data_IF_155849051175
#
_entry.id   IF_155849051175
#
_cell.length_a   1.000
_cell.length_b   1.000
_cell.length_c   1.000
_cell.angle_alpha   90.00
_cell.angle_beta   90.00
_cell.angle_gamma   90.00
#
_symmetry.space_group_name_H-M   'P 1'
#
loop_
_entity.id
_entity.type
_entity.pdbx_description
1 polymer ?
#
# COMPACT_ATOMS: atom_id res chain seq x y z
N UNK A 1 13.82 -24.24 2.76
CA UNK A 1 15.14 -23.87 2.51
C UNK A 1 15.54 -22.45 1.54
N UNK A 2 15.11 -21.48 1.31
CA UNK A 2 15.54 -20.33 0.53
C UNK A 2 16.76 -19.84 -0.09
N UNK A 3 16.74 -19.91 -0.90
CA UNK A 3 18.66 -19.84 -1.79
C UNK A 3 19.23 -18.22 -1.78
N UNK A 4 20.29 -18.72 -1.28
CA UNK A 4 20.75 -17.03 -0.83
C UNK A 4 21.34 -15.88 -2.10
N UNK A 5 20.77 -16.35 -3.16
CA UNK A 5 20.39 -15.02 -4.22
C UNK A 5 19.14 -14.78 -4.36
N UNK A 6 18.42 -14.48 -2.77
CA UNK A 6 17.28 -13.46 -2.78
C UNK A 6 17.89 -11.71 -2.58
N UNK A 7 19.04 -11.52 -2.99
CA UNK A 7 19.63 -10.09 -3.09
C UNK A 7 18.56 -9.65 -3.51
N UNK A 8 17.86 -8.50 -2.76
CA UNK A 8 17.24 -7.53 -3.09
C UNK A 8 18.08 -6.50 -4.00
N UNK A 9 17.50 -6.00 -5.23
CA UNK A 9 17.81 -5.38 -6.20
C UNK A 9 18.46 -4.17 -5.40
N UNK A 10 18.07 -3.42 -4.47
CA UNK A 10 18.91 -3.01 -4.06
C UNK A 10 20.15 -3.08 -3.45
N UNK A 11 20.35 -4.40 -3.19
CA UNK A 11 22.12 -4.90 -2.82
C UNK A 11 22.70 -5.34 -4.01
N UNK A 12 21.99 -5.39 -5.29
CA UNK A 12 22.73 -5.70 -6.43
C UNK A 12 23.05 -4.41 -7.10
N UNK A 13 22.44 -3.13 -7.22
CA UNK A 13 22.68 -2.28 -7.19
C UNK A 13 23.41 -1.36 -6.62
N UNK A 14 23.51 -1.62 -5.08
CA UNK A 14 24.86 -1.26 -4.35
C UNK A 14 25.54 -2.23 -4.73
N UNK A 15 26.16 -2.82 -4.96
CA UNK A 15 27.00 -3.69 -5.10
C UNK A 15 27.92 -3.27 -6.85
N UNK A 16 26.96 -2.70 -7.31
CA UNK A 16 27.46 -2.32 -8.67
C UNK A 16 27.65 -0.75 -8.75
N UNK A 17 27.48 -0.12 -7.74
CA UNK A 17 27.61 1.30 -7.84
C UNK A 17 29.41 1.54 -8.03
N UNK A 18 30.07 1.31 -7.44
CA UNK A 18 31.54 1.39 -7.66
C UNK A 18 32.49 1.21 -8.84
N UNK A 19 31.49 0.04 -9.91
CA UNK A 19 32.27 0.07 -10.97
C UNK A 19 31.47 1.21 -11.81
N UNK A 20 30.26 2.10 -11.63
CA UNK A 20 29.99 3.12 -12.40
C UNK A 20 30.43 4.43 -12.13
N UNK A 21 31.69 5.22 -11.24
CA UNK A 21 32.07 6.13 -10.81
C UNK A 21 33.00 6.66 -12.15
N UNK A 22 33.32 5.99 -13.58
CA UNK A 22 34.13 6.72 -14.53
C UNK A 22 32.96 7.26 -15.81
N UNK A 23 33.63 8.09 -16.24
CA UNK A 23 32.70 8.79 -17.27
C UNK A 23 32.36 8.20 -18.79
N UNK A 24 32.94 7.01 -19.05
CA UNK A 24 33.10 6.37 -20.20
C UNK A 24 31.77 5.59 -20.57
N UNK A 25 30.81 5.65 -21.48
CA UNK A 25 29.89 4.65 -21.78
C UNK A 25 30.02 2.77 -21.72
N UNK A 26 30.11 2.33 -20.82
CA UNK A 26 30.00 1.14 -21.23
C UNK A 26 28.90 0.08 -20.98
N UNK A 27 29.49 -1.09 -21.14
CA UNK A 27 27.83 -2.15 -21.27
C UNK A 27 28.84 -2.90 -19.61
N UNK A 28 27.96 -2.36 -18.35
CA UNK A 28 28.70 -2.75 -16.89
C UNK A 28 28.40 -3.79 -16.66
N UNK A 29 27.45 -4.73 -16.07
CA UNK A 29 27.03 -6.02 -15.54
C UNK A 29 26.23 -6.58 -16.73
N UNK A 30 26.52 -7.74 -16.93
CA UNK A 30 25.16 -8.66 -17.44
C UNK A 30 24.94 -9.66 -15.91
N UNK A 31 23.71 -9.82 -15.87
CA UNK A 31 23.45 -10.47 -14.62
C UNK A 31 22.04 -11.70 -14.77
N UNK A 32 22.20 -12.97 -13.88
CA UNK A 32 21.14 -13.47 -14.64
C UNK A 32 20.26 -13.79 -13.03
N UNK A 33 19.56 -13.72 -13.09
CA UNK A 33 18.30 -13.51 -11.90
C UNK A 33 16.87 -14.56 -12.34
N UNK A 34 17.54 -15.61 -11.37
CA UNK A 34 16.85 -17.23 -11.66
C UNK A 34 15.32 -17.31 -10.68
N UNK A 35 14.00 -17.33 -10.63
CA UNK A 35 13.15 -17.92 -10.16
C UNK A 35 12.85 -19.39 -10.23
N UNK A 36 11.90 -19.76 -9.66
CA UNK A 36 11.46 -20.99 -9.91
C UNK A 36 10.71 -21.08 -10.84
N UNK A 37 10.29 -20.24 -11.80
CA UNK A 37 9.25 -19.82 -13.02
C UNK A 37 9.97 -19.31 -14.04
N UNK A 38 10.77 -18.19 -13.58
CA UNK A 38 11.83 -16.93 -14.83
C UNK A 38 13.02 -17.26 -15.01
N UNK A 39 14.01 -17.14 -15.80
CA UNK A 39 15.40 -16.93 -15.90
C UNK A 39 15.32 -15.81 -16.64
N UNK A 40 15.71 -14.85 -16.26
CA UNK A 40 15.69 -13.21 -16.69
C UNK A 40 17.28 -12.95 -16.97
N UNK A 41 17.23 -12.49 -17.67
CA UNK A 41 19.30 -11.50 -18.21
C UNK A 41 18.60 -10.26 -17.45
N UNK A 42 19.59 -9.53 -17.14
CA UNK A 42 19.53 -8.09 -16.59
C UNK A 42 20.59 -7.45 -17.08
N UNK A 43 20.68 -6.61 -18.14
CA UNK A 43 21.72 -6.10 -18.85
C UNK A 43 21.90 -4.55 -18.28
N UNK A 44 22.60 -3.82 -17.68
CA UNK A 44 22.72 -2.37 -17.61
C UNK A 44 23.80 -1.93 -18.58
N UNK A 45 23.17 -1.09 -19.62
CA UNK A 45 24.19 -0.30 -20.46
C UNK A 45 23.84 1.27 -19.88
N UNK A 46 25.18 1.89 -20.50
CA UNK A 46 25.27 3.08 -20.18
C UNK A 46 25.30 3.99 -21.42
N UNK A 47 24.28 4.51 -22.24
CA UNK A 47 24.33 5.37 -23.16
C UNK A 47 24.64 6.84 -22.54
N UNK A 48 25.17 7.46 -23.88
CA UNK A 48 25.28 8.69 -23.80
C UNK A 48 23.88 10.25 -23.14
N UNK A 49 23.07 9.59 -22.76
CA UNK A 49 21.73 10.18 -22.34
C UNK A 49 21.19 9.30 -21.11
N UNK A 50 22.01 8.51 -20.59
CA UNK A 50 21.21 8.32 -19.39
C UNK A 50 21.70 6.70 -19.08
N UNK A 51 21.45 5.74 -18.33
CA UNK A 51 21.54 4.16 -18.22
C UNK A 51 20.19 3.49 -18.31
N UNK A 52 20.30 2.39 -19.22
CA UNK A 52 19.48 1.65 -19.57
C UNK A 52 19.39 0.03 -19.01
N UNK A 53 18.29 0.16 -18.39
CA UNK A 53 18.14 -1.35 -17.66
C UNK A 53 17.60 -1.96 -19.19
N UNK A 54 18.10 -3.15 -19.69
CA UNK A 54 17.51 -4.45 -20.46
C UNK A 54 17.43 -5.39 -19.84
N UNK A 55 15.96 -6.28 -20.57
CA UNK A 55 15.95 -7.28 -19.44
C UNK A 55 14.94 -8.69 -20.39
N UNK A 56 15.86 -9.39 -20.49
CA UNK A 56 16.50 -10.25 -21.77
C UNK A 56 16.00 -11.49 -21.18
N UNK A 57 15.06 -12.99 -22.06
CA UNK A 57 14.18 -14.18 -21.83
C UNK A 57 15.33 -15.41 -22.05
N UNK A 58 16.85 -15.28 -22.07
CA UNK A 58 17.44 -16.22 -22.38
C UNK A 58 17.39 -16.70 -23.57
N UNK A 59 16.78 -16.03 -24.65
CA UNK A 59 17.40 -16.42 -26.06
C UNK A 59 16.77 -14.95 -26.46
N UNK A 60 17.62 -14.47 -27.78
CA UNK A 60 17.41 -12.92 -28.83
C UNK A 60 18.02 -12.05 -28.63
N UNK A 61 18.12 -10.89 -29.86
CA UNK A 61 18.38 -10.07 -30.05
C UNK A 61 18.03 -8.39 -29.69
N UNK A 62 16.40 -8.51 -29.03
CA UNK A 62 16.11 -7.33 -28.69
C UNK A 62 15.58 -8.07 -27.12
N UNK A 63 15.50 -6.89 -26.12
CA UNK A 63 15.29 -7.30 -25.06
C UNK A 63 13.55 -7.25 -24.64
N UNK A 64 12.83 -8.28 -23.77
CA UNK A 64 11.61 -8.21 -23.35
C UNK A 64 11.20 -7.47 -22.75
N UNK A 65 12.10 -6.65 -21.99
CA UNK A 65 11.55 -5.45 -21.55
C UNK A 65 12.93 -4.16 -21.16
N UNK A 66 12.53 -3.00 -21.45
CA UNK A 66 13.71 -2.42 -21.36
C UNK A 66 13.24 -1.21 -20.13
N UNK A 67 13.70 -0.85 -19.43
CA UNK A 67 13.71 0.04 -18.48
C UNK A 67 14.62 1.32 -18.54
N UNK A 68 14.27 3.08 -18.26
CA UNK A 68 15.50 3.77 -18.87
C UNK A 68 15.28 4.31 -16.78
N UNK A 69 16.53 4.48 -16.30
CA UNK A 69 17.07 4.70 -15.74
C UNK A 69 17.98 5.86 -15.75
N UNK A 70 18.01 7.23 -15.07
CA UNK A 70 19.52 8.25 -14.50
C UNK A 70 20.31 7.68 -13.63
N UNK A 71 21.28 7.93 -13.57
CA UNK A 71 22.34 7.73 -12.53
C UNK A 71 21.88 8.61 -11.15
N UNK A 72 21.08 9.50 -11.32
CA UNK A 72 20.21 9.74 -9.98
C UNK A 72 18.78 9.09 -9.58
N UNK A 73 18.64 7.78 -9.85
CA UNK A 73 17.95 7.21 -10.37
C UNK A 73 18.90 5.46 -9.28
N UNK A 74 19.52 5.31 -9.99
CA UNK A 74 20.47 4.11 -10.09
C UNK A 74 21.20 4.22 -8.72
N UNK A 75 21.19 5.88 -8.00
CA UNK A 75 21.97 5.85 -6.66
C UNK A 75 21.33 6.50 -5.46
N UNK A 76 19.53 6.76 -5.81
CA UNK A 76 18.80 6.46 -4.88
C UNK A 76 18.11 4.95 -4.87
N UNK A 77 18.58 4.09 -5.71
CA UNK A 77 18.03 2.63 -5.55
C UNK A 77 19.11 1.97 -4.92
N UNK A 78 20.21 2.08 -4.80
CA UNK A 78 21.28 1.29 -3.59
C UNK A 78 21.41 2.42 -2.57
N UNK A 79 21.06 3.59 -2.46
CA UNK A 79 20.94 4.43 -0.85
C UNK A 79 19.48 4.21 -0.31
N UNK A 80 18.44 4.20 -1.35
CA UNK A 80 16.95 4.03 -0.66
C UNK A 80 16.55 2.98 -0.88
N UNK A 81 16.60 2.46 -1.81
CA UNK A 81 16.05 0.78 -2.23
C UNK A 81 14.94 1.80 -3.27
N UNK A 82 15.24 2.94 -3.90
CA UNK A 82 13.86 4.09 -4.33
C UNK A 82 14.70 4.01 -5.79
N UNK A 83 13.58 4.65 -6.40
CA UNK A 83 13.57 5.70 -7.67
C UNK A 83 12.74 6.87 -7.05
N UNK A 84 12.98 8.22 -7.31
CA UNK A 84 12.35 9.35 -6.69
C UNK A 84 11.40 10.07 -7.92
N UNK A 85 11.53 9.56 -9.06
CA UNK A 85 10.75 9.98 -10.02
C UNK A 85 9.82 8.88 -11.17
N UNK A 86 9.37 9.19 -12.19
CA UNK A 86 8.50 8.32 -12.58
C UNK A 86 9.48 7.45 -13.74
N UNK A 87 9.59 6.24 -13.38
CA UNK A 87 10.44 5.34 -14.49
C UNK A 87 9.86 5.19 -15.98
N UNK A 88 10.58 5.05 -17.32
CA UNK A 88 9.57 4.81 -17.83
C UNK A 88 10.39 3.25 -18.29
N UNK A 89 9.15 2.10 -18.90
CA UNK A 89 9.59 0.94 -18.89
C UNK A 89 8.69 0.30 -20.67
N UNK A 90 9.07 -0.22 -21.13
CA UNK A 90 8.38 -0.68 -22.19
C UNK A 90 8.99 -2.23 -22.05
N UNK A 91 7.90 -2.72 -22.99
CA UNK A 91 8.28 -4.34 -22.75
C UNK A 91 7.22 -5.53 -22.32
N UNK A 92 7.12 -6.44 -21.97
CA UNK A 92 6.46 -7.43 -21.79
C UNK A 92 5.60 -7.09 -20.14
N UNK A 93 4.37 -7.15 -20.41
CA UNK A 93 3.26 -6.84 -18.56
C UNK A 93 3.77 -7.37 -17.79
N UNK A 94 4.37 -8.69 -17.97
CA UNK A 94 4.55 -9.82 -16.45
C UNK A 94 5.59 -9.20 -16.13
N UNK A 95 6.63 -9.21 -17.11
CA UNK A 95 8.23 -8.77 -16.48
C UNK A 95 7.97 -7.62 -15.99
N UNK A 96 7.27 -6.18 -16.60
CA UNK A 96 7.29 -4.71 -15.75
C UNK A 96 6.21 -4.96 -14.91
N UNK A 97 5.86 -6.24 -14.97
CA UNK A 97 4.63 -5.85 -13.26
C UNK A 97 5.80 -6.52 -11.67
N UNK A 98 6.65 -7.89 -12.58
CA UNK A 98 7.45 -8.50 -11.21
C UNK A 98 9.04 -7.11 -11.11
N UNK A 99 8.99 -6.33 -12.22
CA UNK A 99 9.79 -5.08 -12.09
C UNK A 99 9.34 -4.11 -11.06
N UNK A 100 7.94 -3.88 -11.35
CA UNK A 100 7.37 -2.64 -10.53
C UNK A 100 7.53 -3.35 -9.27
N UNK A 101 6.92 -4.51 -9.05
CA UNK A 101 6.72 -4.91 -7.33
C UNK A 101 8.12 -5.09 -6.85
N UNK A 102 9.35 -4.59 -7.52
CA UNK A 102 10.38 -5.38 -6.39
C UNK A 102 11.18 -3.75 -6.58
N UNK A 103 10.97 -3.06 -7.50
CA UNK A 103 11.25 -1.43 -7.15
C UNK A 103 10.29 -0.52 -6.17
N UNK A 104 9.18 -1.04 -6.22
CA UNK A 104 7.70 -0.06 -4.64
C UNK A 104 8.04 -1.07 -3.83
N UNK A 105 9.33 -2.22 -3.89
CA UNK A 105 9.12 -3.18 -2.33
C UNK A 105 10.59 -2.17 -1.56
N UNK A 106 9.77 -1.28 -0.06
CA UNK A 106 10.49 -1.22 0.60
C UNK A 106 11.91 -1.95 1.09
N UNK A 107 13.15 -1.40 1.35
CA UNK A 107 14.25 -2.45 1.48
C UNK A 107 14.46 -2.45 2.75
N UNK A 108 15.43 -3.52 3.28
CA UNK A 108 15.13 -4.31 4.46
C UNK A 108 15.88 -3.07 5.65
N UNK A 109 16.61 -2.52 5.20
CA UNK A 109 17.13 -0.91 5.94
C UNK A 109 16.35 0.10 6.21
N UNK A 110 15.25 -0.22 5.31
CA UNK A 110 13.80 0.80 5.29
C UNK A 110 12.94 0.53 6.20
N UNK A 111 12.52 -0.93 6.04
CA UNK A 111 11.75 -1.76 6.92
C UNK A 111 12.42 -1.28 8.63
N UNK A 112 13.85 -1.46 8.68
CA UNK A 112 14.44 -1.31 9.64
C UNK A 112 14.44 0.14 10.41
N UNK A 113 14.38 0.73 9.59
CA UNK A 113 14.45 2.43 10.52
C UNK A 113 12.98 2.44 10.44
N UNK A 114 11.91 2.25 10.17
CA UNK A 114 10.35 2.18 10.43
C UNK A 114 10.33 2.04 11.53
N UNK A 115 10.68 0.39 11.97
CA UNK A 115 10.50 -0.35 13.41
C UNK A 115 11.60 0.68 14.11
N UNK A 116 12.56 1.07 14.08
CA UNK A 116 13.26 1.85 14.81
C UNK A 116 12.60 3.51 15.05
N UNK A 117 12.09 3.92 14.10
CA UNK A 117 10.94 5.65 14.85
C UNK A 117 10.11 4.89 15.70
N UNK A 118 9.35 4.01 15.34
CA UNK A 118 8.37 3.48 16.44
C UNK A 118 8.71 3.02 17.17
N UNK A 119 10.07 2.54 17.99
CA UNK A 119 10.46 2.20 19.11
C UNK A 119 10.46 3.32 20.44
N UNK A 120 10.50 4.32 19.61
CA UNK A 120 10.26 5.15 20.82
C UNK A 120 8.86 5.46 20.79
N UNK A 121 7.83 5.80 22.39
CA UNK A 121 6.97 5.57 22.77
C UNK A 121 5.99 6.29 21.64
N UNK A 122 5.40 6.09 20.81
CA UNK A 122 3.87 6.67 19.92
C UNK A 122 3.25 6.71 21.21
N UNK A 123 2.46 7.88 21.15
CA UNK A 123 1.03 7.85 22.15
C UNK A 123 0.45 7.08 21.97
N UNK A 124 -0.76 6.87 22.98
CA UNK A 124 -1.85 6.23 23.00
C UNK A 124 -3.42 6.34 22.35
N UNK A 125 -2.82 7.51 21.49
CA UNK A 125 -3.94 8.14 20.89
C UNK A 125 -3.45 8.39 19.26
N UNK A 126 -4.11 8.72 18.60
CA UNK A 126 -3.85 8.84 17.07
C UNK A 126 -4.82 10.31 17.27
N UNK A 127 -4.02 11.12 16.90
CA UNK A 127 -3.59 12.28 16.96
C UNK A 127 -5.42 12.99 15.50
N UNK A 128 -6.30 13.53 16.25
CA UNK A 128 -7.35 14.19 14.89
C UNK A 128 -7.28 15.89 14.70
N UNK A 129 -7.12 15.48 13.52
CA UNK A 129 -6.14 17.41 12.70
C UNK A 129 -7.32 17.47 11.87
N UNK A 130 -7.29 19.05 11.57
CA UNK A 130 -7.93 19.61 10.76
C UNK A 130 -7.38 19.83 9.35
N UNK A 131 -7.31 19.96 8.27
CA UNK A 131 -7.08 20.60 6.97
C UNK A 131 -6.70 21.94 7.29
N UNK A 132 -7.40 23.10 7.82
CA UNK A 132 -6.94 24.27 7.95
C UNK A 132 -6.52 24.55 8.89
N UNK A 133 -5.83 23.80 9.95
CA UNK A 133 -5.43 23.95 11.36
C UNK A 133 -3.67 23.12 11.03
N UNK A 134 -3.26 22.31 9.64
CA UNK A 134 -1.90 21.82 9.32
C UNK A 134 -1.90 21.91 8.22
N UNK A 135 -0.45 22.84 7.91
CA UNK A 135 0.21 22.97 6.51
C UNK A 135 0.60 21.41 5.79
N UNK A 136 0.60 20.94 4.72
CA UNK A 136 1.36 20.06 3.71
C UNK A 136 2.66 19.74 4.66
N UNK A 137 3.33 20.88 5.29
CA UNK A 137 4.96 20.46 5.33
C UNK A 137 4.86 19.83 6.99
N UNK A 138 4.22 20.75 7.77
CA UNK A 138 3.55 20.13 9.57
C UNK A 138 3.20 18.37 9.32
N UNK A 139 2.27 18.79 8.07
CA UNK A 139 1.69 17.23 8.16
C UNK A 139 3.14 16.15 7.95
N UNK A 140 3.75 16.48 6.52
CA UNK A 140 4.80 15.48 6.41
C UNK A 140 5.32 15.43 7.52
N UNK A 141 6.50 16.30 8.53
CA UNK A 141 7.22 16.36 9.70
C UNK A 141 6.79 15.90 10.50
N UNK A 142 5.47 16.19 11.35
CA UNK A 142 5.29 15.66 12.28
C UNK A 142 4.22 14.07 12.14
N UNK A 143 3.51 13.84 11.06
CA UNK A 143 2.87 12.72 10.80
C UNK A 143 3.75 11.66 10.37
N UNK A 144 4.08 12.04 8.87
CA UNK A 144 4.72 11.12 7.45
C UNK A 144 6.12 10.57 8.68
N UNK A 145 6.90 11.61 7.82
CA UNK A 145 8.62 11.31 8.64
C UNK A 145 8.33 10.73 10.33
N UNK A 146 7.46 10.62 10.90
CA UNK A 146 7.60 11.09 12.50
C UNK A 146 6.93 9.38 11.91
N UNK A 147 6.59 8.43 11.37
CA UNK A 147 5.46 7.37 11.22
C UNK A 147 4.72 7.54 12.53
N UNK A 148 3.83 8.57 12.32
CA UNK A 148 2.64 8.91 13.14
C UNK A 148 1.31 8.53 12.63
N UNK A 149 0.05 8.01 12.58
CA UNK A 149 -1.23 7.87 12.06
C UNK A 149 -1.91 9.13 12.91
N UNK A 150 -2.59 9.93 11.75
CA UNK A 150 -3.68 10.81 12.46
C UNK A 150 -5.03 10.70 11.68
N UNK A 151 -6.02 11.25 11.95
CA UNK A 151 -7.46 10.61 11.71
C UNK A 151 -7.26 12.40 11.15
N UNK A 152 -7.62 12.66 9.96
CA UNK A 152 -8.34 13.96 9.22
C UNK A 152 -10.20 13.96 9.38
N UNK A 153 -10.35 15.03 10.35
CA UNK A 153 -11.67 15.54 10.76
C UNK A 153 -12.72 15.94 9.16
N UNK A 154 -12.11 16.46 8.56
CA UNK A 154 -12.37 17.18 7.52
C UNK A 154 -11.89 17.51 5.74
N UNK A 155 -11.66 15.60 5.96
CA UNK A 155 -10.95 15.74 4.92
C UNK A 155 -11.78 15.61 3.46
N UNK A 156 -13.20 15.14 4.00
CA UNK A 156 -14.28 15.13 2.22
C UNK A 156 -15.23 16.16 2.51
N UNK A 157 -14.47 17.38 2.18
CA UNK A 157 -15.29 18.47 1.49
C UNK A 157 -16.00 18.31 0.81
N UNK A 158 -15.74 17.68 -0.67
CA UNK A 158 -16.94 17.52 -1.48
C UNK A 158 -17.82 16.44 -1.24
N UNK A 159 -17.53 15.42 -0.34
CA UNK A 159 -19.06 13.98 0.19
C UNK A 159 -19.35 15.27 1.62
N UNK A 160 -18.97 15.97 2.31
CA UNK A 160 -19.61 16.88 3.13
C UNK A 160 -21.04 17.81 2.83
N UNK A 161 -20.54 18.14 1.46
CA UNK A 161 -21.86 18.76 0.93
C UNK A 161 -22.62 18.11 -0.19
N UNK A 162 -22.56 16.67 -0.36
CA UNK A 162 -23.19 16.14 -1.25
C UNK A 162 -22.85 14.26 -0.75
N UNK A 163 -23.12 13.92 0.53
CA UNK A 163 -22.92 12.55 1.15
C UNK A 163 -23.23 11.40 0.03
N UNK A 164 -22.74 10.57 0.28
CA UNK A 164 -23.12 9.09 -0.06
C UNK A 164 -24.20 8.43 1.28
N UNK A 165 -25.32 8.15 0.11
CA UNK A 165 -25.87 6.86 0.86
C UNK A 165 -26.17 5.75 0.08
N UNK A 166 -26.43 4.12 0.81
CA UNK A 166 -27.05 3.16 0.09
C UNK A 166 -27.83 3.52 -0.69
N UNK A 167 -28.94 3.92 -0.77
CA UNK A 167 -29.42 4.41 -2.16
C UNK A 167 -29.07 5.19 -3.18
N UNK A 168 -28.00 5.93 -2.86
CA UNK A 168 -27.40 6.95 -4.21
C UNK A 168 -26.68 6.12 -4.98
N UNK A 169 -25.58 5.32 -3.93
CA UNK A 169 -24.74 4.16 -4.33
C UNK A 169 -25.65 3.11 -5.23
N UNK A 170 -26.78 2.90 -4.91
CA UNK A 170 -27.63 2.02 -5.75
C UNK A 170 -27.87 2.62 -7.52
N UNK A 171 -28.08 3.20 -6.78
CA UNK A 171 -28.57 4.50 -8.25
C UNK A 171 -27.62 4.76 -9.12
N UNK A 172 -26.85 5.62 -8.60
CA UNK A 172 -25.66 5.22 -9.47
C UNK A 172 -24.79 4.74 -9.49
N UNK A 173 -24.17 4.00 -8.43
CA UNK A 173 -23.56 2.73 -9.40
C UNK A 173 -23.67 1.26 -9.17
N UNK A 174 -25.07 1.26 -9.01
CA UNK A 174 -25.40 -0.26 -9.33
C UNK A 174 -25.11 -1.24 -10.13
N UNK A 175 -24.79 -0.68 -11.75
CA UNK A 175 -24.96 -1.32 -12.95
C UNK A 175 -23.43 -1.72 -12.85
N UNK A 176 -22.32 -1.21 -12.29
CA UNK A 176 -21.08 -1.81 -11.94
C UNK A 176 -20.76 -3.16 -11.45
N UNK A 177 -20.13 -3.69 -12.36
CA UNK A 177 -19.76 -5.02 -11.45
C UNK A 177 -18.36 -4.82 -10.59
N UNK A 178 -18.20 -5.33 -9.39
CA UNK A 178 -17.76 -5.58 -8.25
C UNK A 178 -17.03 -6.87 -8.01
N UNK A 179 -16.46 -7.37 -7.44
CA UNK A 179 -15.76 -8.60 -7.02
C UNK A 179 -16.28 -8.68 -5.64
N UNK A 180 -16.74 -9.72 -5.45
CA UNK A 180 -17.07 -9.95 -3.66
C UNK A 180 -16.61 -11.02 -3.56
N UNK A 181 -15.88 -11.02 -1.51
CA UNK A 181 -15.18 -12.43 -1.55
C UNK A 181 -16.29 -12.78 -0.89
N UNK A 182 -16.48 -14.17 -1.16
CA UNK A 182 -17.92 -15.09 -0.45
C UNK A 182 -16.86 -16.37 0.68
N UNK A 183 -17.41 -16.54 1.49
CA UNK A 183 -17.03 -17.28 2.43
C UNK A 183 -16.39 -16.43 3.90
N UNK A 184 -15.20 -16.97 4.45
CA UNK A 184 -14.85 -16.71 5.74
C UNK A 184 -13.71 -15.90 5.02
N UNK A 185 -14.19 -14.47 4.34
CA UNK A 185 -12.72 -13.88 3.71
C UNK A 185 -11.81 -13.50 5.13
N UNK A 186 -12.09 -13.89 6.45
CA UNK A 186 -11.43 -13.20 7.17
C UNK A 186 -10.14 -14.33 7.94
N UNK A 187 -10.75 -15.35 7.87
CA UNK A 187 -9.95 -16.60 8.17
C UNK A 187 -9.19 -16.99 6.34
N UNK A 188 -9.52 -16.97 5.62
CA UNK A 188 -9.24 -17.17 4.17
C UNK A 188 -8.59 -16.39 3.56
N UNK A 189 -8.37 -14.92 4.22
CA UNK A 189 -7.40 -14.09 3.64
C UNK A 189 -6.10 -14.52 2.71
N UNK A 190 -5.65 -14.47 1.48
CA UNK A 190 -4.30 -14.89 0.91
C UNK A 190 -4.58 -16.72 0.95
N UNK A 191 -5.29 -17.08 1.30
CA UNK A 191 -5.55 -18.66 1.11
C UNK A 191 -6.18 -19.11 -0.50
N UNK A 192 -5.34 -19.99 -1.07
CA UNK A 192 -6.08 -20.49 -2.46
C UNK A 192 -7.65 -20.97 -2.59
N UNK A 193 -7.91 -21.06 -1.08
CA UNK A 193 -9.62 -21.42 -1.08
C UNK A 193 -10.51 -20.31 -1.31
N UNK A 194 -9.75 -19.23 -0.82
CA UNK A 194 -10.52 -17.51 -1.03
C UNK A 194 -11.49 -17.14 -2.22
N UNK A 195 -12.71 -17.59 -2.02
CA UNK A 195 -13.57 -17.41 -3.28
C UNK A 195 -13.89 -15.76 -3.25
N UNK A 196 -14.40 -15.65 -5.03
CA UNK A 196 -14.68 -14.68 -5.12
C UNK A 196 -15.62 -14.77 -6.75
N UNK A 197 -16.56 -13.90 -6.81
CA UNK A 197 -17.48 -13.89 -7.08
C UNK A 197 -17.89 -12.48 -8.09
N UNK A 198 -17.95 -12.15 -9.09
CA UNK A 198 -18.34 -10.98 -9.72
C UNK A 198 -20.02 -10.65 -10.10
N UNK A 199 -20.31 -9.47 -9.29
CA UNK A 199 -21.76 -8.83 -9.41
C UNK A 199 -22.34 -8.01 -9.90
N UNK A 200 -23.48 -7.64 -10.29
CA UNK A 200 -23.28 -6.19 -9.91
C UNK A 200 -23.74 -6.20 -8.89
N UNK A 201 -23.09 -4.53 -8.29
CA UNK A 201 -23.26 -3.76 -7.10
C UNK A 201 -24.88 -3.49 -6.79
N UNK A 202 -25.46 -3.38 -7.67
CA UNK A 202 -26.96 -3.10 -7.23
C UNK A 202 -27.41 -4.20 -6.37
N UNK A 203 -26.90 -5.72 -6.42
CA UNK A 203 -27.61 -7.30 -6.77
C UNK A 203 -27.11 -7.29 -5.14
N UNK A 204 -25.26 -7.16 -5.26
CA UNK A 204 -24.83 -7.11 -3.84
C UNK A 204 -25.43 -6.31 -3.05
N UNK A 205 -25.06 -5.06 -3.05
CA UNK A 205 -26.20 -4.18 -1.91
C UNK A 205 -27.71 -4.32 -1.46
N UNK A 206 -28.31 -5.00 -2.43
CA UNK A 206 -29.90 -5.79 -2.13
C UNK A 206 -29.42 -7.29 -1.08
N UNK A 207 -28.88 -7.78 -1.50
CA UNK A 207 -28.07 -9.16 -0.47
C UNK A 207 -27.70 -8.57 0.74
N UNK A 208 -26.91 -7.16 1.28
CA UNK A 208 -26.13 -6.86 1.99
C UNK A 208 -27.79 -6.42 2.93
N UNK A 209 -27.62 -7.67 3.74
CA UNK A 209 -28.81 -7.27 5.41
C UNK A 209 -28.46 -6.21 6.02
N UNK A 210 -29.77 -5.98 7.20
CA UNK A 210 -29.25 -4.42 7.89
C UNK A 210 -28.02 -5.30 9.27
N UNK A 211 -27.87 -6.10 8.85
CA UNK A 211 -26.42 -6.33 9.74
C UNK A 211 -26.59 -7.45 10.89
N UNK A 212 -27.81 -7.48 10.96
CA UNK A 212 -28.55 -8.26 12.37
C UNK A 212 -28.02 -9.82 12.69
N UNK A 213 -27.61 -10.23 11.84
CA UNK A 213 -27.49 -12.04 11.41
C UNK A 213 -25.72 -11.75 12.58
N UNK A 214 -25.54 -12.20 13.47
CA UNK A 214 -24.21 -12.17 13.58
C UNK A 214 -23.73 -13.85 13.36
N UNK A 215 -24.21 -14.49 13.20
CA UNK A 215 -23.52 -16.13 12.78
C UNK A 215 -23.33 -16.26 11.45
N UNK A 216 -24.03 -15.56 10.59
CA UNK A 216 -23.55 -15.91 8.68
C UNK A 216 -22.35 -14.90 8.35
N UNK A 217 -21.87 -15.65 7.54
CA UNK A 217 -20.81 -15.33 6.89
C UNK A 217 -21.10 -14.04 5.53
N UNK A 218 -20.40 -12.69 5.92
CA UNK A 218 -20.67 -11.64 5.20
C UNK A 218 -20.00 -11.40 3.81
N UNK A 219 -20.52 -11.82 2.69
CA UNK A 219 -19.85 -11.08 1.53
C UNK A 219 -19.38 -10.02 1.63
N UNK A 220 -18.07 -9.90 1.18
CA UNK A 220 -17.15 -8.38 1.29
C UNK A 220 -16.77 -8.20 -0.07
N UNK A 221 -17.29 -7.16 -0.13
CA UNK A 221 -16.47 -6.07 -2.14
C UNK A 221 -15.26 -5.38 -1.47
N UNK A 222 -14.06 -6.18 -1.44
CA UNK A 222 -12.79 -6.02 -0.85
C UNK A 222 -12.04 -5.81 -1.65
N UNK A 223 -10.89 -4.58 -1.57
CA UNK A 223 -9.79 -4.25 -2.39
C UNK A 223 -10.51 -3.97 -3.83
N UNK A 224 -11.03 -4.05 -4.09
CA UNK A 224 -12.07 -3.55 -5.52
C UNK A 224 -10.88 -2.20 -5.94
N UNK A 225 -10.77 -2.40 -7.25
CA UNK A 225 -9.78 -0.97 -8.18
C UNK A 225 -10.96 0.00 -8.05
N UNK A 226 -11.05 1.39 -7.81
CA UNK A 226 -11.61 2.40 -8.44
C UNK A 226 -11.74 2.34 -9.66
N UNK A 227 -13.27 2.43 -10.47
CA UNK A 227 -13.73 3.03 -12.28
C UNK A 227 -12.62 4.49 -12.16
N UNK A 228 -12.13 5.05 -12.94
CA UNK A 228 -11.56 5.99 -13.79
C UNK A 228 -12.58 7.11 -13.89
N UNK A 229 -13.69 7.03 -14.14
CA UNK A 229 -15.06 7.55 -14.06
C UNK A 229 -15.53 8.00 -12.79
N UNK A 230 -14.91 7.39 -11.59
CA UNK A 230 -15.51 7.66 -9.80
C UNK A 230 -14.11 8.83 -9.40
N UNK A 231 -13.37 9.42 -10.32
CA UNK A 231 -12.30 10.11 -10.00
C UNK A 231 -12.71 11.57 -9.20
N UNK A 232 -14.13 11.99 -9.82
CA UNK A 232 -14.64 13.29 -10.27
C UNK A 232 -15.46 13.38 -8.48
N UNK A 233 -15.54 12.31 -7.88
CA UNK A 233 -16.26 11.86 -6.70
C UNK A 233 -15.48 11.79 -5.51
N UNK A 234 -14.11 11.25 -5.43
CA UNK A 234 -13.19 11.26 -4.62
C UNK A 234 -12.60 12.79 -4.18
N UNK A 235 -12.32 12.88 -2.82
CA UNK A 235 -12.01 14.06 -2.32
C UNK A 235 -10.23 13.28 -2.02
N UNK A 236 -9.21 13.38 -2.59
CA UNK A 236 -7.63 12.96 -2.41
C UNK A 236 -7.13 13.56 -1.39
N UNK A 237 -6.25 12.58 -0.68
CA UNK A 237 -5.32 13.28 0.50
C UNK A 237 -5.21 14.67 -0.12
N UNK A 238 -5.10 15.62 1.59
CA UNK A 238 -5.14 17.32 0.93
C UNK A 238 -3.75 17.12 1.69
N UNK A 239 -2.85 16.89 2.38
CA UNK A 239 -1.81 17.47 2.20
C UNK A 239 -0.39 16.59 1.39
N UNK A 240 -0.84 15.58 0.39
CA UNK A 240 0.03 15.20 -0.54
C UNK A 240 -0.54 15.49 -2.16
N UNK A 241 0.40 15.74 -3.29
CA UNK A 241 -0.35 16.24 -4.35
C UNK A 241 -0.68 14.65 -4.77
N UNK A 242 -1.81 15.18 -5.43
CA UNK A 242 -2.90 13.68 -6.12
C UNK A 242 -1.88 12.30 -7.00
N UNK A 243 -1.15 13.36 -7.88
CA UNK A 243 -0.32 12.42 -8.54
C UNK A 243 1.13 12.01 -7.89
N UNK A 244 0.86 11.81 -6.36
CA UNK A 244 1.99 10.84 -5.98
C UNK A 244 0.82 9.55 -5.30
N UNK A 245 -1.00 9.40 -5.79
CA UNK A 245 -1.25 8.70 -5.24
C UNK A 245 -1.49 7.14 -6.30
N UNK A 246 -1.31 6.21 -5.72
CA UNK A 246 -1.54 4.75 -6.40
C UNK A 246 -3.49 5.02 -7.10
N UNK A 247 -3.37 4.32 -7.93
CA UNK A 247 -5.01 3.89 -8.09
C UNK A 247 -5.70 3.27 -7.32
N UNK A 248 -6.80 4.24 -6.59
CA UNK A 248 -7.51 3.99 -5.45
C UNK A 248 -8.25 2.66 -5.61
N UNK A 249 -8.14 2.61 -4.15
CA UNK A 249 -9.23 0.55 -4.09
C UNK A 249 -10.52 1.41 -3.11
N UNK A 250 -11.24 0.35 -3.33
CA UNK A 250 -12.67 1.03 -2.29
C UNK A 250 -12.94 -0.87 -1.55
N UNK A 251 -13.27 -0.85 -0.63
CA UNK A 251 -14.50 -1.46 0.05
C UNK A 251 -15.63 -1.14 0.53
N UNK A 252 -16.75 -2.03 0.02
CA UNK A 252 -17.98 -2.24 0.73
C UNK A 252 -18.02 -3.39 1.03
N UNK A 253 -19.04 -3.29 2.09
CA UNK A 253 -19.65 -4.25 2.81
C UNK A 253 -20.75 -3.82 4.38
N UNK A 254 -21.49 -4.92 4.75
CA UNK A 254 -22.48 -4.64 5.45
C UNK A 254 -21.26 -4.47 6.89
N UNK A 255 -21.82 -4.34 7.89
CA UNK A 255 -21.15 -4.61 9.40
C UNK A 255 -20.91 -5.43 9.51
N UNK A 256 -19.87 -5.61 10.75
CA UNK A 256 -19.47 -7.40 11.00
C UNK A 256 -18.15 -7.74 9.95
N UNK A 257 -18.03 -6.86 8.35
CA UNK A 257 -16.50 -7.67 7.68
C UNK A 257 -15.80 -6.73 8.19
N UNK A 258 -14.59 -7.78 8.07
CA UNK A 258 -13.63 -6.99 8.75
C UNK A 258 -12.20 -7.61 7.92
N UNK A 259 -11.28 -6.72 7.85
CA UNK A 259 -10.19 -7.24 7.74
C UNK A 259 -8.94 -7.40 8.42
N UNK A 260 -8.54 -8.80 8.65
CA UNK A 260 -8.20 -9.22 9.61
C UNK A 260 -6.43 -8.44 9.89
N UNK A 261 -5.57 -8.47 11.10
CA UNK A 261 -4.64 -8.21 11.49
C UNK A 261 -3.61 -8.08 10.09
N UNK A 262 -3.18 -6.93 9.48
CA UNK A 262 -1.75 -7.28 8.65
C UNK A 262 -1.33 -5.72 8.56
N UNK A 263 -0.09 -5.86 7.99
CA UNK A 263 0.66 -4.44 7.28
C UNK A 263 0.72 -4.26 5.99
N UNK A 264 0.74 -3.23 5.37
CA UNK A 264 1.23 -2.51 4.30
C UNK A 264 2.46 -1.71 4.07
N UNK A 265 3.47 -1.91 3.26
CA UNK A 265 4.71 -0.86 3.44
C UNK A 265 4.63 0.17 2.76
N UNK A 266 3.87 0.69 2.02
CA UNK A 266 3.24 1.85 1.58
C UNK A 266 2.67 2.91 2.64
N UNK A 267 2.93 4.08 2.78
CA UNK A 267 1.71 4.95 3.19
C UNK A 267 0.98 4.82 2.42
N UNK A 268 -0.38 5.06 3.12
CA UNK A 268 -1.98 4.88 2.51
C UNK A 268 -3.06 5.68 3.69
N UNK A 269 -4.22 6.05 2.67
CA UNK A 269 -4.69 7.32 3.36
C UNK A 269 -6.41 6.01 3.16
N UNK A 270 -7.11 6.12 3.94
CA UNK A 270 -8.04 5.33 4.14
C UNK A 270 -9.47 6.76 4.62
N UNK A 271 -10.26 6.91 3.86
CA UNK A 271 -11.06 7.66 3.79
C UNK A 271 -12.58 6.96 3.74
N UNK A 272 -13.41 7.25 4.82
CA UNK A 272 -14.37 6.79 5.63
C UNK A 272 -16.33 7.58 4.78
N UNK A 273 -16.04 7.06 2.98
CA UNK A 273 -17.57 7.64 2.63
C UNK A 273 -19.05 7.13 3.24
N UNK A 274 -19.32 6.23 3.55
CA UNK A 274 -20.68 5.78 4.42
C UNK A 274 -20.47 4.72 5.67
N UNK A 275 -21.04 5.29 6.97
CA UNK A 275 -21.06 4.57 8.00
C UNK A 275 -20.02 4.52 8.62
N UNK A 276 -19.27 3.46 9.31
CA UNK A 276 -18.03 3.43 10.42
C UNK A 276 -17.68 2.25 10.13
N UNK A 277 -16.52 2.54 10.82
CA UNK A 277 -15.10 1.36 11.07
C UNK A 277 -14.21 2.00 12.25
N UNK A 278 -14.05 0.46 12.50
CA UNK A 278 -13.13 0.46 13.88
C UNK A 278 -11.96 -0.30 13.48
N UNK A 279 -11.10 0.49 14.19
CA UNK A 279 -9.42 0.08 13.67
C UNK A 279 -8.62 -0.28 14.29
N UNK A 280 -7.91 -1.14 15.19
CA UNK A 280 -6.97 -1.34 15.71
C UNK A 280 -5.68 -1.28 15.44
N UNK A 281 -4.81 -0.53 15.63
CA UNK A 281 -3.41 0.21 15.32
C UNK A 281 -2.47 -0.36 16.35
N UNK A 282 -1.19 -1.81 15.70
CA UNK A 282 -0.20 -1.60 16.22
C UNK A 282 1.14 -0.88 15.35
N UNK A 283 2.18 -0.46 16.94
CA UNK A 283 3.18 -0.10 16.23
C UNK A 283 3.99 -1.18 15.04
N UNK A 284 4.96 -0.87 14.44
CA UNK A 284 5.51 -1.35 13.69
C UNK A 284 7.05 -2.33 14.38
N UNK A 285 7.21 -1.62 15.41
CA UNK A 285 8.17 -2.17 16.40
C UNK A 285 7.80 -3.50 17.33
N UNK A 286 6.84 -3.99 17.19
CA UNK A 286 5.59 -4.78 17.46
C UNK A 286 5.33 -6.27 16.75
N UNK A 287 6.71 -6.37 15.66
CA UNK A 287 6.78 -7.04 14.73
C UNK A 287 7.02 -8.35 15.24
N UNK A 288 8.20 -8.25 16.17
CA UNK A 288 8.70 -9.56 16.86
C UNK A 288 7.88 -10.50 17.32
N UNK A 289 6.58 -9.52 18.26
CA UNK A 289 5.66 -10.59 18.98
C UNK A 289 4.68 -10.74 18.24
N UNK A 290 4.85 -10.11 16.92
CA UNK A 290 3.24 -10.76 16.14
C UNK A 290 3.69 -11.69 14.91
N UNK A 291 4.88 -11.57 14.79
CA UNK A 291 5.67 -12.67 13.97
C UNK A 291 4.66 -13.23 12.47
N UNK A 292 4.83 -11.60 11.94
CA UNK A 292 4.33 -11.83 10.65
C UNK A 292 4.90 -12.46 9.65
N UNK A 293 4.25 -12.78 9.08
CA UNK A 293 4.00 -13.67 7.26
C UNK A 293 3.97 -12.85 6.00
N UNK A 294 5.04 -13.04 5.30
CA UNK A 294 5.27 -11.72 4.14
C UNK A 294 3.86 -12.99 3.15
N UNK A 295 3.04 -12.45 2.37
CA UNK A 295 2.23 -12.71 1.63
C UNK A 295 2.16 -12.41 0.16
N UNK A 296 2.79 -11.21 0.19
CA UNK A 296 3.66 -10.99 -1.34
C UNK A 296 4.23 -9.41 -1.00
N UNK A 297 4.98 -8.69 -1.84
CA UNK A 297 6.20 -7.96 -1.80
C UNK A 297 5.87 -6.51 -1.39
N UNK A 298 4.83 -6.39 -0.51
CA UNK A 298 4.34 -5.37 0.10
C UNK A 298 3.50 -5.40 1.27
N UNK A 299 3.43 -6.49 1.57
CA UNK A 299 1.97 -7.44 2.33
C UNK A 299 2.41 -8.22 3.49
N UNK A 300 2.54 -8.14 4.65
CA UNK A 300 2.34 -8.95 5.56
C UNK A 300 1.40 -9.36 6.61
N UNK A 301 1.10 -10.34 6.60
CA UNK A 301 -0.52 -10.86 7.45
C UNK A 301 -0.26 -11.53 8.64
N UNK A 302 -1.00 -11.06 10.20
CA UNK A 302 -0.97 -11.35 11.33
C UNK A 302 -2.41 -11.92 11.22
N UNK A 303 -3.08 -12.63 10.70
CA UNK A 303 -4.15 -13.16 10.47
C UNK A 303 -4.54 -14.13 11.67
N UNK A 304 -3.85 -14.06 12.41
CA UNK A 304 -3.72 -15.44 14.02
C UNK A 304 -4.26 -14.70 15.36
N UNK A 305 -3.59 -13.65 14.89
CA UNK A 305 -3.94 -12.13 16.01
C UNK A 305 -5.10 -11.35 16.03
N UNK A 306 -5.60 -11.62 17.16
CA UNK A 306 -6.56 -10.47 17.34
C UNK A 306 -7.05 -9.46 18.09
N UNK A 307 -6.41 -8.09 17.49
CA UNK A 307 -6.18 -6.76 17.95
C UNK A 307 -7.34 -6.75 19.18
N UNK A 308 -8.37 -6.90 18.84
CA UNK A 308 -9.48 -6.68 19.93
C UNK A 308 -10.00 -7.76 20.93
N UNK A 309 -8.62 -8.94 20.87
CA UNK A 309 -8.70 -9.57 22.08
C UNK A 309 -8.03 -9.71 23.51
N UNK A 310 -8.84 -9.49 24.28
CA UNK A 310 -7.76 -8.97 25.66
C UNK A 310 -6.59 -9.69 25.59
N UNK A 311 -6.76 -10.75 25.61
CA UNK A 311 -5.39 -11.81 25.43
C UNK A 311 -4.20 -11.80 24.62
N UNK A 312 -4.58 -11.04 23.46
CA UNK A 312 -3.67 -10.26 22.32
C UNK A 312 -3.60 -8.83 22.16
N UNK A 313 -4.22 -8.44 23.10
CA UNK A 313 -4.14 -6.86 23.22
C UNK A 313 -3.20 -6.55 24.12
N UNK A 314 -3.12 -7.25 25.15
CA UNK A 314 -2.10 -7.16 26.29
C UNK A 314 -0.68 -7.36 25.85
N UNK A 315 0.10 -8.10 24.41
CA UNK A 315 1.00 -8.20 24.15
C UNK A 315 1.66 -6.80 23.41
N UNK A 316 1.22 -6.47 22.81
CA UNK A 316 2.03 -5.01 22.02
C UNK A 316 0.81 -3.54 22.11
N UNK A 317 -0.17 -3.82 23.44
CA UNK A 317 -0.98 -2.26 23.35
C UNK A 317 -1.84 -1.69 22.30
N UNK A 318 -2.94 -2.26 21.39
CA UNK A 318 -3.45 -1.83 20.18
C UNK A 318 -4.23 -0.46 20.51
N UNK A 319 -3.76 0.57 19.88
CA UNK A 319 -4.10 1.91 19.20
C UNK A 319 -6.08 1.89 18.76
N UNK A 320 -6.74 2.21 19.58
CA UNK A 320 -7.91 1.98 18.52
C UNK A 320 -8.54 2.91 17.93
N UNK A 321 -8.75 3.29 16.76
CA UNK A 321 -9.68 4.46 16.02
C UNK A 321 -10.64 3.93 15.31
N UNK A 322 -11.73 5.34 15.80
CA UNK A 322 -13.14 5.02 15.20
C UNK A 322 -12.45 6.02 13.98
N UNK A 323 -13.31 5.61 13.03
CA UNK A 323 -13.52 6.44 11.32
C UNK A 323 -14.99 6.57 11.43
N UNK A 324 -15.55 7.50 11.14
CA UNK A 324 -16.95 8.54 11.01
C UNK A 324 -16.96 8.71 9.25
N UNK A 325 -18.39 9.06 8.91
CA UNK A 325 -18.36 9.40 7.16
C UNK A 325 -17.66 10.62 7.38
N UNK A 326 -16.97 10.87 6.71
CA UNK A 326 -16.32 12.26 6.27
C UNK A 326 -14.68 11.88 6.92
N UNK A 327 -14.51 11.30 7.78
CA UNK A 327 -12.73 11.08 8.17
C UNK A 327 -11.65 10.81 7.19
N UNK A 328 -10.51 10.86 7.24
CA UNK A 328 -9.62 10.36 5.98
C UNK A 328 -8.67 9.87 7.36
N UNK A 329 -8.17 8.36 7.22
CA UNK A 329 -6.86 8.02 8.13
C UNK A 329 -5.98 8.13 7.58
N UNK A 330 -4.98 8.81 8.23
CA UNK A 330 -3.43 8.61 7.48
C UNK A 330 -2.39 7.01 8.27
N UNK A 331 -2.75 6.41 7.53
CA UNK A 331 -1.78 4.99 8.34
C UNK A 331 -0.59 4.85 7.16
N UNK A 332 0.61 5.33 8.61
CA UNK A 332 2.33 5.29 7.62
C UNK A 332 2.16 3.63 7.77
N UNK A 333 3.47 3.93 6.68
CA UNK A 333 3.53 2.11 6.12
C UNK A 333 4.41 1.64 7.41
N UNK A 334 3.85 0.25 7.41
CA UNK A 334 4.61 -0.44 8.32
C UNK A 334 3.74 -0.73 9.39
N UNK A 335 2.41 0.11 9.50
CA UNK A 335 1.77 0.14 10.68
C UNK A 335 0.51 -0.87 10.58
N UNK A 336 0.59 -2.28 11.53
CA UNK A 336 -0.35 -3.29 11.36
C UNK A 336 -1.89 -2.52 12.32
N UNK A 337 -2.56 -3.18 10.84
CA UNK A 337 -4.13 -2.93 11.05
C UNK A 337 -5.09 -3.66 11.34
N UNK A 338 -6.03 -4.03 11.75
CA UNK A 338 -7.42 -4.64 11.64
C UNK A 338 -8.46 -3.70 11.57
N UNK A 339 -9.54 -3.63 10.77
CA UNK A 339 -10.23 -3.04 10.28
C UNK A 339 -11.72 -3.75 10.35
N UNK A 340 -12.16 -3.11 11.20
CA UNK A 340 -14.16 -3.71 11.24
C UNK A 340 -15.11 -2.83 11.18
N UNK A 341 -16.11 -3.31 10.08
CA UNK A 341 -17.14 -2.38 9.64
C UNK A 341 -17.85 -2.46 11.08
N UNK A 342 -18.18 -1.58 11.52
CA UNK A 342 -19.09 -1.31 12.51
C UNK A 342 -20.68 -0.97 12.40
N UNK A 343 -20.92 -0.40 11.11
CA UNK A 343 -21.95 -0.56 10.19
C UNK A 343 -21.76 -0.51 8.78
N UNK A 344 -22.63 -0.64 8.09
CA UNK A 344 -22.89 -0.99 6.21
C UNK A 344 -21.59 0.12 6.47
N UNK A 345 -20.94 -0.01 5.75
CA UNK A 345 -19.10 0.15 5.59
C UNK A 345 -19.16 0.77 3.68
N UNK A 346 -18.39 1.93 3.17
CA UNK A 346 -18.02 2.07 2.24
C UNK A 346 -17.26 3.20 3.04
N UNK A 347 -15.50 2.13 2.65
CA UNK A 347 -14.51 3.52 2.54
C UNK A 347 -13.45 3.47 0.99
N UNK A 348 -12.77 4.20 0.65
CA UNK A 348 -11.98 4.16 0.03
C UNK A 348 -10.23 4.57 0.13
N UNK A 349 -9.38 3.88 -0.19
CA UNK A 349 -7.94 4.22 0.24
C UNK A 349 -7.23 4.45 -1.16
N UNK A 350 -6.29 5.28 -0.50
CA UNK A 350 -4.92 6.10 -1.18
C UNK A 350 -3.85 5.44 -0.95
N UNK A 351 -2.96 4.25 -1.62
CA UNK A 351 -1.72 4.21 -1.48
C UNK A 351 -0.89 5.01 -1.83
N UNK A 352 0.41 5.52 -1.39
CA UNK A 352 1.07 6.66 -2.15
C UNK A 352 1.92 5.91 -2.68
N UNK A 353 2.59 6.03 -4.14
CA UNK A 353 3.57 5.88 -5.20
C UNK A 353 4.84 5.67 -5.36
N UNK A 354 5.36 6.83 -4.07
CA UNK A 354 7.03 6.78 -3.79
C UNK A 354 6.75 5.69 -2.23
N UNK A 355 8.19 6.19 -1.70
CA UNK A 355 8.68 5.04 -0.51
C UNK A 355 7.93 6.11 0.24
N UNK A 356 7.69 5.38 1.48
CA UNK A 356 7.33 5.95 2.92
C UNK A 356 8.10 6.83 3.14
N UNK A 357 7.07 8.01 3.54
CA UNK A 357 7.98 9.13 4.23
C UNK A 357 8.89 8.83 5.22
N UNK A 358 8.15 8.12 6.28
CA UNK A 358 9.17 7.63 7.20
C UNK A 358 10.69 6.94 6.77
N UNK A 359 10.98 6.30 5.61
CA UNK A 359 12.35 6.10 5.15
C UNK A 359 12.87 6.91 4.48
N UNK A 360 11.86 8.24 3.85
CA UNK A 360 12.75 9.17 2.88
C UNK A 360 13.69 10.07 3.88
N UNK A 361 14.98 10.23 3.18
CA UNK A 361 16.35 11.15 4.24
C UNK A 361 15.52 12.47 4.54
N UNK A 362 15.84 12.91 5.22
CA UNK A 362 15.03 14.16 6.28
C UNK A 362 15.20 15.23 4.99
N UNK A 363 16.45 15.38 3.87
CA UNK A 363 16.76 16.28 2.73
C UNK A 363 15.09 16.41 1.52
N UNK A 364 14.24 15.27 2.25
CA UNK A 364 13.16 15.24 1.43
C UNK A 364 12.33 16.39 0.99
N UNK A 365 11.96 17.43 1.87
CA UNK A 365 11.15 18.26 2.14
C UNK A 365 11.42 19.40 0.94
N UNK A 366 12.71 19.33 0.50
CA UNK A 366 12.50 20.00 -0.96
C UNK A 366 11.88 19.77 -2.52
N UNK A 367 11.29 18.48 -2.56
CA UNK A 367 11.24 18.23 -3.78
C UNK A 367 8.82 18.10 -3.65
N UNK A 368 8.85 18.67 -3.19
CA UNK A 368 7.50 19.20 -3.24
C UNK A 368 7.22 20.88 -3.39
#
# INVERSE_FOLDING_TARGET
>A
MQSPLHSQLHDIVHSLLPAVAGDTPQTVVQLMVRDRRLSVFVVIDRTAVGESLHVHDGKHARPDASIFLSTADLADIASLGCVRGPVAMTGSPALLGAFRDRFMSISSAGKARVEAITGEAIGVEVDRIRIAETSPAAFIERYAMASRPAVIVDAMAKRAAAPWTIDRIRAELGEAMVDVRTGNYAAEIYQPTMQTEQVRLAAYLAGCGDGKDAAATRPYAASNAVPWDWHEWLDYPPFVPEGLCQYAKYWIGPAGTATPLHRDWLDNFLSQLVGSKRIALVAPHHAPALSPRVVHTGLESCNWVDPFAPADAARFDPVFVTLEAGDMLFLPAGWFHDVRSTAFSFSVNFFLMRIPYAVCPPDWTTLL
#
